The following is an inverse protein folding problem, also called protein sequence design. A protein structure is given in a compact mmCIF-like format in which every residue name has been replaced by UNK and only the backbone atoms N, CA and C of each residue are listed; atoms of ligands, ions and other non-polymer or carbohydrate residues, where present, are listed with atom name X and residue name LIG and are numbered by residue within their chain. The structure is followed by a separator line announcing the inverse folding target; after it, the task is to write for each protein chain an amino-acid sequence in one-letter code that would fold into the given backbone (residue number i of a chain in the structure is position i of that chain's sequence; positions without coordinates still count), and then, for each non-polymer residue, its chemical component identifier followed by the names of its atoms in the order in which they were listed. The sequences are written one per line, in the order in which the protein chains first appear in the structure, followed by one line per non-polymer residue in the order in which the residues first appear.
data_IF_309229670508
#
_entry.id   IF_309229670508
#
_cell.length_a   1.000
_cell.length_b   1.000
_cell.length_c   1.000
_cell.angle_alpha   90.00
_cell.angle_beta   90.00
_cell.angle_gamma   90.00
#
_symmetry.space_group_name_H-M   'P 1'
#
loop_
_entity.id
_entity.type
_entity.pdbx_description
1 polymer ?
#
# COMPACT_ATOMS: atom_id res chain seq x y z
N UNK A 1 11.28 1.14 -2.94
CA UNK A 1 10.28 1.76 -1.55
C UNK A 1 11.34 3.10 -1.49
N UNK A 2 10.39 3.99 -0.99
CA UNK A 2 10.83 5.09 -1.13
C UNK A 2 10.54 5.65 0.44
N UNK A 3 11.39 6.62 1.24
CA UNK A 3 11.28 6.71 2.68
C UNK A 3 10.22 8.22 2.83
N UNK A 4 9.31 8.01 3.83
CA UNK A 4 8.67 8.73 4.27
C UNK A 4 9.08 9.41 5.45
N UNK A 5 9.29 10.61 5.86
CA UNK A 5 9.71 11.30 7.43
C UNK A 5 8.55 10.94 8.27
N UNK A 6 9.45 10.48 9.79
CA UNK A 6 8.29 10.92 11.11
C UNK A 6 7.79 12.04 11.03
N UNK A 7 6.19 12.87 11.37
CA UNK A 7 5.60 13.59 11.73
C UNK A 7 4.01 13.71 11.49
N UNK A 8 3.96 14.53 12.14
CA UNK A 8 2.27 14.70 11.72
C UNK A 8 2.02 15.22 10.49
N UNK A 9 0.79 14.78 10.49
CA UNK A 9 -0.59 15.34 9.14
C UNK A 9 -1.58 14.75 9.03
N UNK A 10 -2.26 15.68 8.20
CA UNK A 10 -3.64 15.50 8.18
C UNK A 10 -4.19 14.14 7.65
N UNK A 11 -5.21 13.81 8.17
CA UNK A 11 -5.69 13.21 7.60
C UNK A 11 -7.23 12.92 7.54
N UNK A 12 -7.62 12.29 6.25
CA UNK A 12 -9.48 12.37 6.42
C UNK A 12 -9.91 13.45 5.87
N UNK A 13 -11.06 13.74 5.71
CA UNK A 13 -12.15 14.93 4.64
C UNK A 13 -13.10 15.47 5.69
N UNK A 14 -12.83 16.85 5.82
CA UNK A 14 -13.87 17.47 5.88
C UNK A 14 -15.03 17.45 4.88
N UNK A 15 -14.72 17.25 3.43
CA UNK A 15 -16.37 17.07 2.65
C UNK A 15 -16.83 15.96 2.80
N UNK A 16 -16.11 15.15 3.44
CA UNK A 16 -16.77 13.30 3.77
C UNK A 16 -17.22 13.27 5.13
N UNK A 17 -17.20 14.14 6.16
CA UNK A 17 -16.83 14.07 7.52
C UNK A 17 -17.85 13.26 8.23
N UNK A 18 -19.17 13.04 7.46
CA UNK A 18 -20.04 12.21 8.31
C UNK A 18 -20.05 10.72 8.12
N UNK A 19 -18.97 10.61 6.82
CA UNK A 19 -18.48 9.01 6.70
C UNK A 19 -17.71 8.80 8.19
N UNK A 20 -17.59 7.93 9.31
CA UNK A 20 -16.52 7.83 10.25
C UNK A 20 -15.59 6.69 9.89
N UNK A 21 -15.30 6.05 8.05
CA UNK A 21 -14.15 5.74 7.64
C UNK A 21 -13.51 6.53 7.15
N UNK A 22 -13.93 7.79 7.31
CA UNK A 22 -12.96 8.95 5.76
C UNK A 22 -12.84 10.12 6.74
N UNK A 23 -13.92 10.89 7.71
CA UNK A 23 -13.87 11.56 8.71
C UNK A 23 -13.78 11.54 9.82
N UNK A 24 -13.83 12.37 10.56
CA UNK A 24 -13.57 14.39 10.76
C UNK A 24 -11.90 14.34 9.85
N UNK A 25 -11.60 15.30 9.33
CA UNK A 25 -10.08 15.86 8.90
C UNK A 25 -9.73 15.74 10.69
N UNK A 26 -8.29 15.44 10.48
CA UNK A 26 -7.80 15.38 12.24
C UNK A 26 -6.24 15.14 11.93
N UNK A 27 -5.49 15.44 12.71
CA UNK A 27 -4.10 16.05 12.83
C UNK A 27 -3.34 14.66 13.86
N UNK A 28 -2.36 13.90 13.00
CA UNK A 28 -2.28 12.26 13.65
C UNK A 28 -0.44 12.71 13.20
N UNK A 29 0.11 11.93 13.90
CA UNK A 29 1.69 11.97 13.84
C UNK A 29 1.94 10.27 13.62
N UNK A 30 2.77 10.36 12.83
CA UNK A 30 3.21 8.28 12.08
C UNK A 30 4.83 8.85 12.38
N UNK A 31 5.19 7.32 12.41
CA UNK A 31 6.76 7.41 12.37
C UNK A 31 6.82 7.61 11.37
N UNK A 32 8.18 7.22 10.84
CA UNK A 32 9.46 7.00 9.62
C UNK A 32 8.99 5.85 9.45
N UNK A 33 8.52 6.01 7.66
CA UNK A 33 8.19 4.37 7.43
C UNK A 33 8.73 4.14 5.73
N UNK A 34 8.80 3.37 5.11
CA UNK A 34 9.11 2.79 3.63
C UNK A 34 7.90 2.65 3.08
N UNK A 35 7.74 2.93 1.87
CA UNK A 35 5.86 2.43 0.91
C UNK A 35 7.32 2.54 -0.17
N UNK A 36 6.81 1.36 -0.92
CA UNK A 36 6.87 1.11 -2.84
C UNK A 36 6.06 2.48 -3.31
N UNK A 37 6.94 2.23 -4.19
CA UNK A 37 6.31 3.96 -5.27
C UNK A 37 5.58 3.45 -6.44
N UNK A 38 5.73 2.19 -6.51
CA UNK A 38 4.57 1.63 -7.19
C UNK A 38 4.18 0.16 -6.81
N UNK A 39 2.70 -0.34 -7.09
CA UNK A 39 2.29 -1.67 -7.19
C UNK A 39 3.39 -2.60 -7.32
N UNK A 40 3.46 -3.88 -6.60
CA UNK A 40 4.10 -5.25 -6.86
C UNK A 40 3.77 -5.52 -8.73
N UNK A 41 4.83 -5.94 -9.70
CA UNK A 41 4.28 -6.14 -10.72
C UNK A 41 3.97 -7.43 -10.55
N UNK A 42 3.12 -7.93 -11.85
CA UNK A 42 2.89 -9.20 -12.19
C UNK A 42 4.30 -10.31 -12.13
N UNK A 43 5.64 -10.07 -11.87
CA UNK A 43 6.64 -10.84 -12.68
C UNK A 43 7.04 -10.84 -10.76
N UNK A 44 7.40 -9.98 -10.18
CA UNK A 44 7.63 -9.62 -8.59
C UNK A 44 6.54 -10.51 -7.91
N UNK A 45 5.41 -10.72 -8.29
CA UNK A 45 4.74 -11.59 -7.62
C UNK A 45 4.67 -13.12 -8.01
N UNK A 46 4.90 -12.98 -9.13
CA UNK A 46 5.11 -14.67 -9.99
C UNK A 46 6.49 -15.16 -9.10
N UNK A 47 7.66 -14.61 -8.84
CA UNK A 47 8.63 -14.43 -8.35
C UNK A 47 8.86 -15.19 -6.73
N UNK A 48 7.83 -14.93 -6.25
CA UNK A 48 7.27 -15.51 -5.17
C UNK A 48 6.31 -16.13 -4.84
N UNK A 49 5.20 -16.44 -5.79
CA UNK A 49 4.33 -17.38 -5.86
C UNK A 49 3.91 -17.92 -7.52
N UNK A 50 4.56 -18.44 -7.80
CA UNK A 50 4.60 -19.61 -8.70
C UNK A 50 3.47 -20.05 -9.73
N UNK A 51 2.22 -20.18 -8.58
CA UNK A 51 1.03 -19.93 -8.91
C UNK A 51 0.31 -19.01 -9.96
N UNK A 52 0.77 -17.29 -9.32
CA UNK A 52 0.44 -16.08 -9.90
C UNK A 52 0.41 -16.32 -11.33
N UNK A 53 -0.96 -16.05 -12.29
CA UNK A 53 -1.13 -15.97 -13.73
C UNK A 53 -1.48 -14.81 -14.26
N UNK A 54 -0.67 -14.16 -15.01
CA UNK A 54 -1.23 -13.26 -15.80
C UNK A 54 -1.09 -13.25 -17.34
N UNK A 55 -1.49 -12.14 -18.68
CA UNK A 55 -1.37 -12.49 -19.82
C UNK A 55 0.07 -12.35 -20.40
N UNK A 56 0.91 -12.94 -21.29
CA UNK A 56 2.07 -12.49 -21.82
C UNK A 56 1.68 -11.08 -22.27
N UNK A 57 3.37 -10.37 -21.53
CA UNK A 57 3.64 -8.99 -22.16
C UNK A 57 2.59 -7.91 -21.49
N UNK A 58 2.19 -8.48 -19.57
CA UNK A 58 1.76 -8.15 -18.86
C UNK A 58 2.55 -8.10 -17.61
N UNK A 59 3.78 -8.51 -17.74
CA UNK A 59 5.17 -8.78 -17.03
C UNK A 59 5.41 -7.57 -15.50
N UNK A 60 5.18 -6.30 -16.23
CA UNK A 60 5.85 -4.90 -15.54
C UNK A 60 4.37 -4.71 -15.27
N UNK A 61 3.06 -4.88 -15.40
CA UNK A 61 1.78 -4.69 -15.14
C UNK A 61 1.20 -4.59 -13.43
N UNK A 62 0.81 -3.80 -12.67
CA UNK A 62 0.39 -4.23 -11.57
C UNK A 62 -0.21 -5.45 -11.11
N UNK A 63 0.02 -6.18 -10.23
CA UNK A 63 -0.65 -7.54 -10.11
C UNK A 63 -2.12 -7.71 -9.76
N UNK A 64 -2.69 -8.32 -9.76
CA UNK A 64 -4.37 -8.29 -9.94
C UNK A 64 -4.62 -9.73 -9.41
N UNK A 65 -6.32 -9.88 -8.72
CA UNK A 65 -6.55 -11.18 -8.48
C UNK A 65 -6.01 -12.09 -7.04
N UNK A 66 -5.27 -11.22 -6.36
CA UNK A 66 -4.66 -11.54 -5.16
C UNK A 66 -5.69 -11.58 -4.37
N UNK A 67 -5.61 -11.89 -3.15
CA UNK A 67 -6.49 -11.87 -1.87
C UNK A 67 -6.08 -10.72 -1.10
N UNK A 68 -6.45 -10.33 -0.40
CA UNK A 68 -5.81 -9.83 1.19
C UNK A 68 -4.48 -10.74 1.61
N UNK A 69 -5.30 -12.05 1.58
CA UNK A 69 -4.09 -12.81 2.82
C UNK A 69 -2.89 -13.25 1.45
N UNK A 70 -3.42 -13.70 0.69
CA UNK A 70 -2.05 -14.13 -0.23
C UNK A 70 -1.16 -12.73 -0.70
N UNK A 71 -1.98 -11.13 -0.46
CA UNK A 71 -0.67 -10.25 -0.56
C UNK A 71 0.43 -9.71 0.64
N UNK A 72 -0.64 -10.76 1.88
CA UNK A 72 0.48 -10.20 2.85
C UNK A 72 1.38 -11.46 2.80
N UNK A 73 0.90 -12.96 2.82
CA UNK A 73 1.59 -13.73 2.21
C UNK A 73 3.32 -13.83 1.38
N UNK A 74 2.72 -13.17 -0.03
CA UNK A 74 3.81 -12.71 -0.80
C UNK A 74 4.84 -11.60 -0.21
N UNK A 75 4.02 -10.23 0.88
CA UNK A 75 5.12 -9.13 1.32
C UNK A 75 6.11 -9.89 2.38
N UNK A 76 5.06 -10.75 2.97
CA UNK A 76 6.21 -11.28 4.29
C UNK A 76 7.45 -12.00 3.74
N UNK A 77 7.54 -12.77 2.79
CA UNK A 77 8.26 -13.70 2.07
C UNK A 77 9.40 -13.16 1.68
N UNK A 78 9.21 -11.56 1.24
CA UNK A 78 10.29 -10.43 0.88
C UNK A 78 10.64 -9.68 2.14
N UNK A 79 10.72 -9.92 3.85
CA UNK A 79 10.75 -8.96 4.76
C UNK A 79 9.77 -7.30 4.66
N UNK A 80 8.86 -7.97 3.97
CA UNK A 80 7.69 -6.89 3.58
C UNK A 80 6.38 -6.69 4.46
N UNK A 81 5.30 -5.53 4.63
CA UNK A 81 4.26 -5.56 5.19
C UNK A 81 3.20 -4.75 4.14
N UNK A 82 1.82 -5.00 4.45
CA UNK A 82 0.74 -3.78 3.64
C UNK A 82 1.32 -2.52 4.56
N UNK A 83 1.37 -1.17 3.82
CA UNK A 83 0.88 -0.67 4.75
C UNK A 83 -0.14 -0.08 5.68
N UNK A 84 -0.38 0.41 6.88
CA UNK A 84 -1.33 0.47 7.08
C UNK A 84 -2.50 1.57 6.52
N UNK A 85 -3.74 2.00 6.74
CA UNK A 85 -4.00 2.67 5.91
C UNK A 85 -3.80 4.56 6.16
N UNK A 86 -3.49 4.64 7.27
CA UNK A 86 -2.56 6.06 7.75
C UNK A 86 -1.11 6.32 7.20
N UNK A 87 -0.32 4.90 6.98
CA UNK A 87 0.60 5.46 5.92
C UNK A 87 0.58 5.34 4.90
N UNK A 88 -0.64 4.61 4.44
CA UNK A 88 -0.98 4.80 2.97
C UNK A 88 -1.61 6.36 2.41
N UNK A 89 -2.65 6.48 3.17
CA UNK A 89 -3.01 8.36 2.85
C UNK A 89 -2.27 9.03 3.08
N UNK A 90 -0.88 9.21 4.53
CA UNK A 90 0.52 10.13 4.92
C UNK A 90 1.22 9.78 2.99
N UNK A 91 1.75 8.84 2.65
CA UNK A 91 2.20 9.25 1.46
C UNK A 91 1.67 9.30 0.26
N UNK A 92 0.81 9.29 0.04
CA UNK A 92 -0.39 9.89 -0.79
C UNK A 92 -0.55 11.09 -1.02
N UNK A 93 -0.33 12.05 0.14
CA UNK A 93 -0.88 12.87 0.30
C UNK A 93 0.70 14.30 -0.30
N UNK A 94 1.91 13.52 -0.27
CA UNK A 94 3.08 14.26 -0.88
C UNK A 94 3.99 14.56 0.88
#
# INVERSE_FOLDING_TARGET
MIYIPAGEFLTGSERFSGDPSVGPLRKISLPAFFIDRTEMSNAQVQAVRPDHSYRQGEENYPAVGLSWNQAVEVLANLDKRLPSALEWEKAARG
#
